data_IF_148873936001
#
_entry.id   IF_148873936001
#
_cell.length_a   1.000
_cell.length_b   1.000
_cell.length_c   1.000
_cell.angle_alpha   90.00
_cell.angle_beta   90.00
_cell.angle_gamma   90.00
#
_symmetry.space_group_name_H-M   'P 1'
#
loop_
_entity.id
_entity.type
_entity.pdbx_description
1 polymer ?
#
# COMPACT_ATOMS: atom_id res chain seq x y z
N UNK A 1 1.44 -8.45 3.37
CA UNK A 1 1.25 -7.01 4.09
C UNK A 1 2.48 -6.69 5.01
N UNK A 2 2.89 -6.63 6.30
CA UNK A 2 4.07 -6.07 6.22
C UNK A 2 5.27 -5.93 5.78
N UNK A 3 5.76 -7.12 4.88
CA UNK A 3 6.75 -7.01 4.05
C UNK A 3 6.70 -5.64 3.17
N UNK A 4 5.18 -5.52 2.51
CA UNK A 4 5.29 -4.43 1.00
C UNK A 4 5.05 -3.36 2.15
N UNK A 5 4.78 -3.17 3.40
CA UNK A 5 4.59 -1.77 4.19
C UNK A 5 6.30 -1.41 4.74
N UNK A 6 6.89 -2.93 5.43
CA UNK A 6 8.42 -2.17 4.98
C UNK A 6 9.45 -2.00 4.35
N UNK A 7 8.82 -2.29 2.70
CA UNK A 7 9.96 -2.34 1.91
C UNK A 7 9.21 -0.70 1.54
N UNK A 8 7.95 0.00 1.85
CA UNK A 8 7.54 1.23 1.30
C UNK A 8 8.27 2.14 2.24
N UNK A 9 7.98 1.77 3.59
CA UNK A 9 8.57 2.81 4.73
C UNK A 9 10.48 2.53 4.57
N UNK A 10 11.14 1.73 4.06
CA UNK A 10 12.24 1.41 3.65
C UNK A 10 12.30 2.65 2.60
N UNK A 11 12.43 2.42 1.21
CA UNK A 11 12.60 3.55 0.31
C UNK A 11 12.11 4.82 0.67
N UNK A 12 11.15 4.94 1.03
CA UNK A 12 10.73 6.34 1.44
C UNK A 12 11.13 7.20 2.92
N UNK A 13 11.39 6.19 3.90
CA UNK A 13 12.13 6.73 5.08
C UNK A 13 13.67 6.66 5.52
N UNK A 14 14.12 5.45 4.30
CA UNK A 14 15.51 5.87 4.56
C UNK A 14 16.13 6.24 3.27
N UNK A 15 16.10 5.22 1.86
CA UNK A 15 16.35 5.85 0.52
C UNK A 15 16.60 6.80 0.49
N UNK A 16 15.27 7.65 -0.37
CA UNK A 16 15.36 8.62 -0.50
C UNK A 16 15.70 9.88 0.41
N UNK A 17 15.93 9.90 1.86
CA UNK A 17 15.97 10.91 2.72
C UNK A 17 17.47 11.14 3.28
N UNK A 18 18.33 9.70 2.78
CA UNK A 18 19.64 9.63 1.96
C UNK A 18 20.28 10.23 1.34
N UNK A 19 19.15 9.98 0.06
CA UNK A 19 19.88 10.88 -1.14
C UNK A 19 19.63 12.03 -1.26
N UNK A 20 18.33 12.54 -0.23
CA UNK A 20 18.40 14.05 -0.61
C UNK A 20 19.37 14.38 0.35
N UNK A 21 19.58 14.16 1.54
CA UNK A 21 20.71 14.69 2.27
C UNK A 21 22.27 14.69 1.39
N UNK A 22 22.32 14.19 0.81
CA UNK A 22 23.76 14.23 0.16
C UNK A 22 23.79 14.47 -1.01
N UNK A 23 22.93 14.63 -2.19
CA UNK A 23 22.61 15.15 -3.48
C UNK A 23 21.90 16.58 -3.72
N UNK A 24 20.78 16.59 -2.84
CA UNK A 24 19.63 17.79 -3.21
C UNK A 24 20.34 18.94 -2.38
N UNK A 25 21.22 19.18 -1.60
CA UNK A 25 21.72 20.31 -1.04
C UNK A 25 20.88 20.76 -0.16
N UNK A 26 19.73 20.10 0.34
CA UNK A 26 18.36 20.53 1.16
C UNK A 26 17.33 21.22 0.69
N UNK A 27 17.02 20.97 -0.34
CA UNK A 27 16.03 21.20 -1.30
C UNK A 27 14.91 19.93 -1.66
N UNK A 28 13.53 19.80 -1.01
CA UNK A 28 13.03 19.03 -0.78
C UNK A 28 12.69 18.10 -2.35
N UNK A 29 13.03 16.59 -2.43
CA UNK A 29 12.32 15.61 -3.31
C UNK A 29 10.82 15.97 -3.93
N UNK A 30 11.31 16.04 -5.13
CA UNK A 30 9.56 16.42 -5.94
C UNK A 30 8.30 15.47 -5.32
N UNK A 31 8.77 14.02 -4.75
CA UNK A 31 7.81 12.92 -4.19
C UNK A 31 7.29 13.72 -2.46
N UNK A 32 7.81 14.48 -2.04
CA UNK A 32 7.75 15.16 -0.52
C UNK A 32 6.99 16.21 -0.80
N UNK A 33 6.57 16.68 -1.62
CA UNK A 33 6.08 17.93 -2.04
C UNK A 33 4.20 17.47 -2.08
N UNK A 34 3.75 17.87 -0.85
CA UNK A 34 2.19 17.74 -0.35
C UNK A 34 1.36 18.03 -1.35
N UNK A 35 1.71 19.42 -1.33
CA UNK A 35 0.64 20.34 -2.54
C UNK A 35 0.76 20.43 -3.84
N UNK A 36 2.23 19.27 -4.00
CA UNK A 36 2.52 19.58 -5.68
C UNK A 36 3.71 20.79 -5.73
N UNK A 37 4.75 20.45 -7.21
CA UNK A 37 5.21 21.68 -7.53
C UNK A 37 5.20 22.51 -7.99
N UNK A 38 5.96 23.57 -8.75
CA UNK A 38 6.27 24.42 -9.64
C UNK A 38 7.43 24.28 -10.10
N UNK A 39 7.74 25.43 -11.07
CA UNK A 39 8.79 25.25 -12.53
C UNK A 39 9.75 25.61 -11.47
N UNK A 40 9.82 26.52 -10.18
CA UNK A 40 10.83 27.19 -9.77
C UNK A 40 11.64 26.18 -8.69
N UNK A 41 10.15 24.89 -7.81
CA UNK A 41 11.18 24.56 -7.75
C UNK A 41 11.73 23.31 -8.40
N UNK A 42 11.30 22.89 -9.70
CA UNK A 42 11.52 21.64 -10.32
C UNK A 42 12.99 22.15 -11.12
N UNK A 43 13.49 23.58 -11.02
CA UNK A 43 14.81 24.23 -11.19
C UNK A 43 16.30 24.19 -10.16
N UNK A 44 15.22 24.79 -9.14
CA UNK A 44 16.00 24.70 -8.11
C UNK A 44 16.38 23.12 -7.48
N UNK A 45 15.61 22.38 -7.84
CA UNK A 45 15.92 20.57 -7.68
C UNK A 45 16.56 20.00 -8.66
N UNK A 46 16.65 20.08 -9.75
CA UNK A 46 17.49 20.47 -11.10
C UNK A 46 19.08 20.88 -10.54
N UNK A 47 19.09 22.15 -10.68
CA UNK A 47 20.09 22.88 -10.01
C UNK A 47 21.10 21.90 -9.19
N UNK A 48 20.37 21.90 -7.51
CA UNK A 48 20.77 21.46 -6.70
C UNK A 48 21.36 19.92 -6.73
N UNK A 49 20.90 19.00 -7.96
CA UNK A 49 21.04 17.67 -8.15
C UNK A 49 22.62 17.77 -8.91
N UNK A 50 22.19 18.77 -9.70
CA UNK A 50 23.08 18.83 -11.10
C UNK A 50 23.38 17.24 -12.00
N UNK A 51 24.17 17.32 -13.19
CA UNK A 51 24.06 16.00 -13.83
C UNK A 51 23.92 14.64 -13.19
N UNK A 52 25.10 14.33 -12.49
CA UNK A 52 25.10 13.32 -11.62
C UNK A 52 24.16 12.58 -10.54
N UNK A 53 23.41 13.44 -9.69
CA UNK A 53 22.58 13.63 -9.13
C UNK A 53 21.48 13.38 -9.55
N UNK A 54 21.06 13.96 -10.98
CA UNK A 54 20.21 13.80 -11.74
C UNK A 54 19.73 12.43 -12.37
N UNK A 55 21.13 11.60 -12.57
CA UNK A 55 21.44 10.44 -13.46
C UNK A 55 20.98 9.15 -12.25
N UNK A 56 21.78 9.54 -11.01
CA UNK A 56 21.18 8.88 -9.98
C UNK A 56 19.65 8.66 -9.01
N UNK A 57 19.03 9.83 -9.37
CA UNK A 57 17.68 9.81 -8.89
C UNK A 57 16.86 9.53 -9.78
N UNK A 58 17.15 9.61 -11.34
CA UNK A 58 16.60 8.46 -12.47
C UNK A 58 16.58 6.96 -12.47
N UNK A 59 18.13 6.80 -11.52
CA UNK A 59 18.30 5.47 -11.51
C UNK A 59 17.19 5.26 -10.03
N UNK A 60 17.28 5.83 -8.87
CA UNK A 60 16.35 5.21 -8.18
C UNK A 60 14.93 5.28 -8.77
N UNK A 61 14.72 5.70 -9.21
CA UNK A 61 12.93 5.75 -10.04
C UNK A 61 12.99 4.29 -10.84
N UNK A 62 14.08 4.02 -11.55
CA UNK A 62 13.83 2.69 -12.58
C UNK A 62 14.38 1.85 -11.82
N UNK A 63 14.36 1.85 -10.65
CA UNK A 63 15.03 0.76 -9.43
C UNK A 63 13.84 0.52 -8.45
N UNK A 64 13.93 1.19 -7.40
CA UNK A 64 13.39 0.90 -6.11
C UNK A 64 12.12 1.25 -6.39
N UNK A 65 11.95 2.88 -7.15
CA UNK A 65 10.64 3.29 -7.54
C UNK A 65 9.82 2.57 -8.27
N UNK A 66 10.36 1.76 -9.13
CA UNK A 66 9.49 0.57 -9.87
C UNK A 66 8.84 -0.49 -9.42
N UNK A 67 9.62 -1.16 -8.27
CA UNK A 67 9.40 -2.34 -7.90
C UNK A 67 8.57 -2.02 -6.28
N UNK A 68 8.59 -0.79 -5.34
CA UNK A 68 8.26 -0.79 -4.66
C UNK A 68 6.47 -0.32 -5.04
N UNK A 69 5.92 0.58 -5.68
CA UNK A 69 4.72 0.22 -6.16
C UNK A 69 4.48 -1.18 -6.66
N UNK A 70 4.87 -1.98 -7.13
CA UNK A 70 4.32 -2.92 -8.27
C UNK A 70 4.46 -4.05 -6.45
N UNK A 71 5.22 -4.47 -6.36
CA UNK A 71 5.35 -5.42 -4.50
C UNK A 71 4.08 -4.56 -3.81
N UNK A 72 4.11 -3.70 -3.23
CA UNK A 72 3.08 -3.04 -2.71
C UNK A 72 1.23 -2.96 -3.56
N UNK A 73 1.27 -2.96 -4.42
CA UNK A 73 -0.09 -3.24 -5.01
C UNK A 73 -0.21 -4.69 -5.22
N UNK A 74 0.14 -5.38 -5.64
CA UNK A 74 0.41 -6.96 -5.47
C UNK A 74 -0.04 -7.13 -4.24
N UNK A 75 0.75 -6.67 -2.95
CA UNK A 75 0.57 -7.02 -1.75
C UNK A 75 -0.79 -7.09 -1.41
N UNK A 76 -1.45 -5.23 -1.79
CA UNK A 76 -2.75 -4.88 -1.05
C UNK A 76 -3.89 -5.50 -2.33
N UNK A 77 -3.43 -6.19 -3.77
CA UNK A 77 -4.32 -7.06 -4.53
C UNK A 77 -5.19 -8.31 -3.26
N UNK A 78 -3.91 -8.62 -3.11
CA UNK A 78 -4.01 -10.13 -2.16
C UNK A 78 -4.41 -9.97 -1.23
N UNK A 79 -4.65 -8.91 -0.45
CA UNK A 79 -5.16 -8.48 0.87
C UNK A 79 -6.58 -8.39 0.67
N UNK A 80 -7.00 -7.53 -0.38
CA UNK A 80 -8.26 -7.19 -0.66
C UNK A 80 -8.95 -8.47 -1.23
N UNK A 81 -7.94 -9.62 -2.30
CA UNK A 81 -8.82 -10.65 -2.36
C UNK A 81 -9.30 -11.32 -1.78
N UNK A 82 -8.44 -11.63 -0.98
CA UNK A 82 -8.55 -12.71 0.77
C UNK A 82 -9.36 -11.95 1.26
N UNK A 83 -9.57 -10.67 1.87
CA UNK A 83 -10.44 -10.58 2.64
C UNK A 83 -12.06 -9.57 2.64
N UNK A 84 -12.49 -9.80 0.76
CA UNK A 84 -13.46 -9.43 0.78
C UNK A 84 -14.50 -10.38 -0.13
N UNK A 85 -15.60 -10.22 0.58
CA UNK A 85 -16.73 -11.62 0.15
C UNK A 85 -17.16 -11.00 -1.26
N UNK A 86 -17.65 -9.74 -1.20
CA UNK A 86 -18.93 -8.79 -1.93
C UNK A 86 -17.77 -9.07 -3.19
N UNK A 87 -18.00 -9.54 -4.92
CA UNK A 87 -17.25 -9.13 -5.52
C UNK A 87 -17.35 -7.59 -6.41
N UNK A 88 -18.46 -6.89 -6.11
CA UNK A 88 -17.99 -5.53 -6.86
C UNK A 88 -17.43 -4.92 -5.41
N UNK A 89 -17.45 -5.02 -4.17
CA UNK A 89 -16.56 -4.25 -3.34
C UNK A 89 -15.79 -4.62 -3.42
N UNK A 90 -14.98 -5.71 -3.83
CA UNK A 90 -13.63 -6.69 -4.16
C UNK A 90 -12.77 -5.43 -5.84
N UNK A 91 -13.73 -5.53 -6.89
CA UNK A 91 -13.29 -4.77 -7.99
C UNK A 91 -13.42 -3.26 -7.70
N UNK A 92 -14.12 -2.58 -7.02
CA UNK A 92 -13.99 -1.04 -6.60
C UNK A 92 -12.68 -0.60 -5.69
N UNK A 93 -12.40 -2.19 -4.67
CA UNK A 93 -11.29 -1.59 -3.92
C UNK A 93 -9.82 -2.15 -4.71
N UNK A 94 -9.78 -3.07 -5.44
CA UNK A 94 -8.69 -3.35 -5.94
C UNK A 94 -8.67 -2.46 -7.63
N UNK A 95 -9.49 -1.18 -7.74
CA UNK A 95 -9.38 -0.73 -8.57
C UNK A 95 -8.61 0.64 -8.42
N UNK A 96 -8.71 1.37 -6.65
CA UNK A 96 -8.08 1.75 -5.96
C UNK A 96 -6.27 1.41 -6.00
N UNK A 97 -6.35 0.50 -5.37
CA UNK A 97 -5.17 -0.18 -5.64
C UNK A 97 -3.88 -0.03 -6.64
N UNK A 98 -4.26 -0.51 -8.08
CA UNK A 98 -4.11 -0.14 -9.29
C UNK A 98 -4.14 1.02 -9.73
N UNK A 99 -4.78 1.93 -9.19
CA UNK A 99 -4.74 3.55 -9.99
C UNK A 99 -3.39 3.56 -8.60
N UNK A 100 -3.10 3.63 -7.19
CA UNK A 100 -2.26 3.86 -6.99
C UNK A 100 -0.97 3.81 -7.75
N UNK A 101 -0.77 2.50 -7.67
CA UNK A 101 0.82 1.84 -8.31
C UNK A 101 0.27 2.69 -10.11
N UNK A 102 -0.38 2.75 -10.43
CA UNK A 102 -0.75 3.32 -12.14
C UNK A 102 0.52 4.35 -11.94
N UNK A 103 -0.24 5.17 -10.81
CA UNK A 103 0.05 7.11 -10.57
C UNK A 103 1.69 6.81 -10.00
N UNK A 104 1.70 5.89 -9.19
CA UNK A 104 3.26 5.89 -8.81
C UNK A 104 4.18 5.59 -9.59
N UNK A 105 4.07 4.93 -10.68
CA UNK A 105 4.87 4.55 -11.98
C UNK A 105 4.92 5.78 -12.79
N UNK A 106 3.64 6.56 -13.31
CA UNK A 106 3.70 7.31 -14.06
C UNK A 106 4.31 8.19 -13.28
N UNK A 107 4.19 8.76 -12.22
CA UNK A 107 4.30 10.01 -11.64
C UNK A 107 6.03 9.80 -11.37
N UNK A 108 6.64 9.04 -11.45
CA UNK A 108 8.26 8.77 -11.38
C UNK A 108 8.67 9.16 -12.46
N UNK A 109 8.36 8.77 -13.72
CA UNK A 109 8.65 9.26 -15.15
C UNK A 109 8.15 10.47 -15.83
N UNK A 110 7.23 10.93 -15.23
CA UNK A 110 6.83 12.87 -15.35
C UNK A 110 7.97 13.58 -14.08
N UNK A 111 8.46 12.73 -12.96
CA UNK A 111 9.25 13.74 -12.64
C UNK A 111 10.82 13.77 -12.88
N UNK A 112 10.94 12.74 -13.89
CA UNK A 112 12.28 12.57 -14.57
C UNK A 112 12.22 13.84 -15.65
N UNK A 113 10.80 13.74 -16.42
CA UNK A 113 11.07 14.37 -17.50
C UNK A 113 11.15 16.32 -17.27
N UNK A 114 10.06 16.28 -16.27
CA UNK A 114 9.91 17.67 -15.36
C UNK A 114 11.37 18.36 -15.17
N UNK A 115 12.38 17.40 -14.23
CA UNK A 115 13.66 17.34 -14.16
C UNK A 115 15.10 17.59 -15.57
N UNK A 116 14.42 16.89 -16.04
CA UNK A 116 15.73 17.11 -17.47
C UNK A 116 15.46 18.31 -18.34
N UNK A 117 13.59 18.47 -18.30
CA UNK A 117 13.70 20.14 -19.23
C UNK A 117 12.64 21.05 -18.14
N UNK A 118 12.90 21.55 -16.70
CA UNK A 118 12.54 22.30 -15.81
C UNK A 118 11.61 23.26 -16.48
N UNK A 119 12.37 23.93 -17.64
CA UNK A 119 11.36 24.73 -18.83
C UNK A 119 10.28 24.22 -19.33
N UNK A 120 9.78 23.11 -19.46
CA UNK A 120 8.53 22.78 -20.09
C UNK A 120 7.46 22.97 -18.79
N UNK A 121 6.87 23.88 -19.14
CA UNK A 121 5.69 23.82 -17.81
C UNK A 121 4.54 23.25 -18.02
N UNK A 122 4.60 22.16 -18.83
CA UNK A 122 3.87 21.45 -19.50
C UNK A 122 4.23 19.84 -18.12
N UNK A 123 5.27 19.77 -18.63
CA UNK A 123 5.81 18.65 -18.18
C UNK A 123 5.61 18.43 -16.68
N UNK A 124 6.45 19.94 -15.78
CA UNK A 124 6.45 20.15 -14.56
C UNK A 124 4.78 20.01 -13.75
N UNK A 125 3.62 20.53 -14.36
CA UNK A 125 2.67 20.21 -14.03
C UNK A 125 1.86 18.88 -13.79
N UNK A 126 2.28 18.38 -15.06
CA UNK A 126 1.83 16.94 -15.31
C UNK A 126 2.24 16.07 -14.36
N UNK A 127 3.80 16.11 -13.56
CA UNK A 127 4.33 15.45 -12.37
C UNK A 127 4.01 15.74 -11.40
N UNK A 128 3.18 17.51 -11.32
CA UNK A 128 3.02 17.76 -9.98
C UNK A 128 1.64 17.34 -9.37
N UNK A 129 0.98 17.03 -10.97
CA UNK A 129 -0.70 16.04 -10.61
C UNK A 129 -0.17 15.06 -10.22
N UNK A 130 0.27 14.67 -10.62
CA UNK A 130 0.57 12.99 -10.46
C UNK A 130 1.33 12.94 -8.79
N UNK A 131 1.93 13.47 -8.48
CA UNK A 131 2.53 13.46 -7.29
C UNK A 131 1.20 13.94 -6.01
N UNK A 132 0.23 14.57 -6.49
CA UNK A 132 -0.79 15.16 -5.58
C UNK A 132 -1.84 14.19 -5.74
N UNK A 133 -2.14 13.33 -7.34
CA UNK A 133 -2.70 12.27 -7.47
C UNK A 133 -2.07 10.68 -6.25
N UNK A 134 -0.74 10.87 -6.57
CA UNK A 134 -0.74 9.84 -5.48
C UNK A 134 -0.71 9.67 -3.91
N UNK A 135 -0.39 11.26 -3.24
CA UNK A 135 -0.56 11.34 -1.93
C UNK A 135 -2.41 11.26 -1.52
N UNK A 136 -3.39 11.88 -2.54
CA UNK A 136 -4.58 11.20 -2.57
C UNK A 136 -5.17 9.80 -2.70
N UNK A 137 -4.55 9.11 -3.47
CA UNK A 137 -4.64 7.68 -3.63
C UNK A 137 -4.10 6.89 -2.76
N UNK A 138 -2.66 7.58 -1.97
CA UNK A 138 -2.46 7.05 -0.84
C UNK A 138 -3.51 7.03 0.55
N UNK A 139 -4.13 7.59 0.56
CA UNK A 139 -5.07 8.37 1.73
C UNK A 139 -6.47 7.57 1.45
N UNK A 140 -6.94 7.29 0.42
CA UNK A 140 -7.50 6.09 -0.31
C UNK A 140 -7.62 4.38 -0.18
N UNK A 141 -5.75 4.22 -0.37
CA UNK A 141 -5.56 2.93 0.23
C UNK A 141 -5.27 2.64 1.92
N UNK A 142 -5.38 3.68 1.96
CA UNK A 142 -5.37 3.77 3.55
C UNK A 142 -7.02 3.29 4.27
N UNK A 143 -7.51 3.91 3.79
CA UNK A 143 -8.82 4.27 3.81
C UNK A 143 -9.99 2.58 3.57
N UNK A 144 -9.33 2.01 2.46
CA UNK A 144 -9.68 0.56 1.91
C UNK A 144 -9.15 -0.39 2.69
N UNK A 145 -7.82 0.15 2.95
CA UNK A 145 -6.98 -1.38 4.12
C UNK A 145 -7.98 -1.76 5.39
N UNK A 146 -8.50 -0.42 6.18
CA UNK A 146 -8.75 -0.11 7.27
C UNK A 146 -10.48 -0.28 7.37
N UNK A 147 -10.99 -0.51 6.47
CA UNK A 147 -12.22 -0.77 6.13
C UNK A 147 -12.53 -2.46 5.50
N UNK A 148 -11.64 -2.93 4.94
CA UNK A 148 -11.24 -3.82 4.59
C UNK A 148 -11.23 -4.79 6.04
N UNK A 149 -10.23 -4.80 6.42
CA UNK A 149 -9.60 -5.19 7.55
C UNK A 149 -11.09 -5.28 8.70
N UNK A 150 -11.48 -4.22 9.42
CA UNK A 150 -12.50 -4.12 9.97
C UNK A 150 -13.61 -4.80 9.75
N UNK A 151 -13.83 -4.91 8.05
CA UNK A 151 -15.01 -6.15 7.73
C UNK A 151 -14.69 -7.22 7.97
N UNK A 152 -13.36 -7.72 7.82
CA UNK A 152 -12.53 -9.28 8.34
C UNK A 152 -12.54 -9.92 9.96
N UNK A 153 -12.29 -8.39 10.72
CA UNK A 153 -12.33 -8.56 12.18
C UNK A 153 -14.04 -9.19 12.08
N UNK A 154 -14.58 -8.38 11.87
CA UNK A 154 -16.43 -8.70 12.41
C UNK A 154 -16.77 -10.12 11.81
N UNK A 155 -16.34 -10.36 10.60
CA UNK A 155 -16.77 -11.78 10.54
C UNK A 155 -16.17 -12.54 11.38
N UNK A 156 -15.06 -12.58 11.26
CA UNK A 156 -14.28 -13.53 12.62
C UNK A 156 -15.25 -13.70 13.44
N UNK A 157 -15.13 -12.49 14.60
CA UNK A 157 -16.27 -12.20 15.91
C UNK A 157 -17.42 -13.18 15.35
N UNK A 158 -18.47 -12.64 14.39
CA UNK A 158 -19.42 -13.47 14.24
C UNK A 158 -19.37 -14.92 14.34
N UNK A 159 -18.45 -15.36 13.51
CA UNK A 159 -17.95 -16.86 13.13
C UNK A 159 -17.86 -17.48 15.00
N UNK A 160 -16.91 -16.88 15.64
CA UNK A 160 -16.70 -17.49 16.90
C UNK A 160 -17.78 -17.33 17.65
N UNK A 161 -18.82 -16.85 17.66
CA UNK A 161 -20.12 -16.28 18.63
C UNK A 161 -21.19 -17.69 18.07
N UNK A 162 -20.90 -17.57 17.01
CA UNK A 162 -22.43 -19.31 16.25
C UNK A 162 -21.17 -20.37 16.55
N UNK A 163 -20.21 -20.43 16.62
CA UNK A 163 -19.55 -21.76 16.75
C UNK A 163 -18.99 -21.92 18.55
N UNK A 164 -19.82 -21.26 18.99
CA UNK A 164 -19.40 -21.35 20.71
C UNK A 164 -20.95 -21.94 21.20
N UNK A 165 -22.29 -21.73 20.66
CA UNK A 165 -23.40 -22.02 20.74
C UNK A 165 -23.72 -23.54 20.51
N UNK A 166 -22.92 -24.34 20.03
CA UNK A 166 -22.95 -25.75 19.21
C UNK A 166 -22.04 -26.51 20.41
N UNK A 167 -21.02 -25.83 20.99
CA UNK A 167 -19.82 -26.60 22.11
C UNK A 167 -20.74 -26.78 23.37
N UNK A 168 -22.12 -25.74 23.49
CA UNK A 168 -22.72 -26.51 24.85
C UNK A 168 -23.86 -26.95 24.82
N UNK A 169 -24.90 -27.15 24.07
CA UNK A 169 -25.84 -28.20 23.37
C UNK A 169 -25.15 -29.62 23.67
N UNK A 170 -24.22 -29.75 22.86
CA UNK A 170 -23.57 -31.43 22.96
C UNK A 170 -23.13 -31.74 24.18
N UNK A 171 -22.84 -31.13 25.22
CA UNK A 171 -22.45 -31.51 26.58
C UNK A 171 -23.58 -31.84 27.51
N UNK A 172 -25.02 -31.51 26.93
CA UNK A 172 -26.05 -31.96 28.08
C UNK A 172 -26.88 -32.85 27.41
N UNK A 173 -26.53 -33.76 26.19
CA UNK A 173 -26.88 -34.79 25.46
C UNK A 173 -26.66 -36.25 25.99
N UNK A 174 -25.20 -35.98 27.03
CA UNK A 174 -25.06 -37.85 27.28
C UNK A 174 -26.37 -38.37 28.01
N UNK A 175 -26.85 -39.25 26.92
CA UNK A 175 -28.00 -40.54 28.66
C UNK A 175 -27.20 -40.86 28.95
N UNK A 176 -28.07 -40.44 30.57
CA UNK A 176 -27.37 -40.86 31.33
C UNK A 176 -28.06 -42.01 31.77
N UNK A 177 -27.49 -43.41 31.27
CA UNK A 177 -27.94 -44.74 32.12
C UNK A 177 -27.71 -45.94 30.49
N UNK A 178 -26.56 -46.53 30.56
CA UNK A 178 -25.78 -47.53 30.60
C UNK A 178 -25.45 -47.66 31.86
N UNK A 179 -26.16 -48.46 32.89
CA UNK A 179 -25.82 -49.27 33.75
C UNK A 179 -25.41 -50.61 33.30
N UNK A 180 -23.97 -51.20 33.37
CA UNK A 180 -22.98 -52.52 33.38
C UNK A 180 -24.13 -53.69 33.75
N UNK A 181 -24.45 -54.19 32.67
CA UNK A 181 -25.72 -55.15 33.51
C UNK A 181 -24.73 -56.19 33.79
N UNK A 182 -25.19 -57.07 34.77
CA UNK A 182 -24.46 -58.54 35.58
C UNK A 182 -23.98 -59.57 35.17
N UNK A 183 -22.72 -59.68 34.66
CA UNK A 183 -21.62 -60.75 34.60
C UNK A 183 -22.52 -62.04 35.02
N UNK A 184 -22.67 -62.40 34.45
CA UNK A 184 -23.68 -64.18 34.66
C UNK A 184 -22.34 -65.33 34.30
N UNK A 185 -21.43 -65.30 35.32
CA UNK A 185 -20.70 -66.21 35.18
C UNK A 185 -20.86 -68.07 34.55
N UNK A 186 -20.35 -68.67 33.96
CA UNK A 186 -20.43 -70.61 33.85
C UNK A 186 -18.77 -70.38 33.07
#
# INVERSE_FOLDING_TARGET
>A
MAVAAALWLWVHAWILPGFAAAAAGGTPLAEWTLGGFDQEHARALAASLGEEGRAAYEGIHRSSGLLAPLFVGLAWLLFVALNTASRARRWTRSAVVLAFAGVSLAGNSAIDAALADPGDGAAVTTASLLVLARWVLLVLLLAVTALTAAEGLRRRAAARAAGGDHAGDGALSRPRGQEPGPRTGR
#
